data_IF_848626500428
#
_entry.id   IF_848626500428
#
_cell.length_a   1.000
_cell.length_b   1.000
_cell.length_c   1.000
_cell.angle_alpha   90.00
_cell.angle_beta   90.00
_cell.angle_gamma   90.00
#
_symmetry.space_group_name_H-M   'P 1'
#
loop_
_entity.id
_entity.type
_entity.pdbx_description
1 polymer ?
#
# COMPACT_ATOMS: atom_id res chain seq x y z
N UNK A 1 6.39 10.96 4.76
CA UNK A 1 7.28 10.44 4.17
C UNK A 1 6.54 9.05 3.35
N UNK A 2 6.97 9.30 1.78
CA UNK A 2 7.36 8.06 1.53
C UNK A 2 8.29 7.52 1.21
N UNK A 3 8.13 5.74 1.83
CA UNK A 3 9.36 5.41 2.07
C UNK A 3 9.27 4.18 0.50
N UNK A 4 10.88 3.95 0.05
CA UNK A 4 10.48 2.46 -1.03
C UNK A 4 10.80 1.11 -0.39
N UNK A 5 10.23 0.13 -1.07
CA UNK A 5 10.50 -1.23 -0.73
C UNK A 5 11.61 -1.78 0.26
N UNK A 6 12.27 -1.16 -0.27
CA UNK A 6 14.19 -1.39 0.11
C UNK A 6 14.45 -0.66 1.38
N UNK A 7 13.73 -0.09 1.77
CA UNK A 7 13.68 0.90 3.05
C UNK A 7 13.05 1.41 3.63
N UNK A 8 11.69 0.42 4.18
CA UNK A 8 10.87 -0.22 4.64
C UNK A 8 11.15 -0.18 5.89
N UNK A 9 10.80 0.92 6.85
CA UNK A 9 11.02 0.64 7.97
C UNK A 9 10.04 -0.43 8.35
N UNK A 10 10.04 -0.97 10.31
CA UNK A 10 9.52 -1.98 10.99
C UNK A 10 7.96 -1.28 11.13
N UNK A 11 7.12 -2.05 10.34
CA UNK A 11 5.85 -1.37 10.84
C UNK A 11 5.21 -1.84 12.16
N UNK A 12 5.45 -2.66 12.73
CA UNK A 12 4.62 -3.32 13.82
C UNK A 12 3.38 -3.21 14.06
N UNK A 13 2.71 -2.71 14.82
CA UNK A 13 1.09 -2.72 14.61
C UNK A 13 0.56 -1.17 13.89
N UNK A 14 1.46 -0.69 13.24
CA UNK A 14 1.20 0.35 12.79
C UNK A 14 0.41 0.26 11.43
N UNK A 15 -0.22 1.06 10.46
CA UNK A 15 -1.15 0.43 9.10
C UNK A 15 -0.18 0.90 7.97
N UNK A 16 0.12 -0.05 7.21
CA UNK A 16 1.33 0.36 6.37
C UNK A 16 0.04 0.02 5.12
N UNK A 17 0.97 1.41 3.97
CA UNK A 17 0.13 1.68 2.58
C UNK A 17 0.64 1.99 1.48
N UNK A 18 0.72 0.50 0.95
CA UNK A 18 1.70 0.75 -0.47
C UNK A 18 0.89 1.35 -1.60
N UNK A 19 1.21 1.93 -2.16
CA UNK A 19 0.72 2.27 -3.67
C UNK A 19 1.97 1.36 -4.55
N UNK A 20 1.03 0.75 -5.65
CA UNK A 20 1.76 -0.18 -6.59
C UNK A 20 1.61 0.44 -8.12
N UNK A 21 2.35 0.73 -8.68
CA UNK A 21 2.47 1.18 -9.49
C UNK A 21 3.47 1.45 -10.43
N UNK A 22 3.46 1.97 -12.20
CA UNK A 22 4.51 1.93 -12.89
C UNK A 22 5.14 3.14 -13.31
N UNK A 23 6.63 3.18 -13.40
CA UNK A 23 6.83 4.52 -13.92
C UNK A 23 6.37 5.60 -15.27
N UNK A 24 5.95 4.84 -16.17
CA UNK A 24 5.62 4.70 -17.21
C UNK A 24 4.09 5.39 -17.24
N UNK A 25 3.39 4.78 -16.25
CA UNK A 25 1.88 4.96 -16.10
C UNK A 25 1.80 6.81 -15.60
N UNK A 26 1.24 7.44 -16.60
CA UNK A 26 0.76 9.08 -15.64
C UNK A 26 0.20 8.98 -14.67
N UNK A 27 -1.06 8.23 -14.67
CA UNK A 27 -1.96 8.06 -13.48
C UNK A 27 -1.39 7.96 -12.06
N UNK A 28 -0.27 6.76 -11.89
CA UNK A 28 0.47 6.69 -11.29
C UNK A 28 1.57 8.34 -10.55
N UNK A 29 1.96 8.92 -11.50
CA UNK A 29 2.67 10.30 -11.54
C UNK A 29 1.82 10.95 -10.58
N UNK A 30 0.75 11.23 -11.37
CA UNK A 30 -0.55 12.53 -10.71
C UNK A 30 -0.75 12.08 -9.20
N UNK A 31 -0.42 10.37 -8.70
CA UNK A 31 -1.20 10.20 -7.35
C UNK A 31 -0.09 9.94 -6.58
N UNK A 32 1.54 10.64 -6.87
CA UNK A 32 2.54 10.68 -6.12
C UNK A 32 2.61 11.38 -5.61
N UNK A 33 2.46 13.02 -5.40
CA UNK A 33 2.23 13.94 -4.77
C UNK A 33 1.29 13.86 -3.81
N UNK A 34 -0.01 13.27 -4.31
CA UNK A 34 -1.45 12.88 -3.34
C UNK A 34 -0.68 11.90 -2.02
N UNK A 35 -0.07 10.94 -2.61
CA UNK A 35 0.56 9.85 -1.29
C UNK A 35 1.19 10.91 -0.53
N UNK A 36 2.56 11.24 -1.24
CA UNK A 36 2.86 12.52 0.17
C UNK A 36 1.79 13.44 0.62
N UNK A 37 1.28 14.08 0.17
CA UNK A 37 0.59 14.62 0.80
C UNK A 37 -0.57 13.39 2.35
N UNK A 38 -0.69 12.93 1.69
CA UNK A 38 -1.77 11.85 2.62
C UNK A 38 -0.70 11.20 3.91
N UNK A 39 0.87 10.99 3.43
CA UNK A 39 1.84 10.26 4.19
C UNK A 39 2.14 11.48 5.61
N UNK A 40 2.09 12.87 4.60
CA UNK A 40 2.46 13.77 5.87
C UNK A 40 1.53 14.46 6.93
N UNK A 41 0.13 14.18 6.41
CA UNK A 41 -1.39 14.21 7.27
C UNK A 41 -1.27 12.95 8.37
N UNK A 42 -0.49 11.92 7.77
CA UNK A 42 -0.43 10.56 8.84
C UNK A 42 0.61 10.09 8.88
N UNK A 43 1.29 10.79 10.09
CA UNK A 43 2.90 10.41 10.36
C UNK A 43 2.86 9.15 11.05
N UNK A 44 1.94 8.54 11.56
CA UNK A 44 1.89 6.79 12.71
C UNK A 44 1.79 6.06 11.70
N UNK A 45 1.40 6.27 10.37
CA UNK A 45 0.97 5.02 9.45
C UNK A 45 2.39 5.04 8.84
N UNK A 46 2.87 4.19 8.33
CA UNK A 46 3.80 3.72 7.02
C UNK A 46 3.30 3.49 5.45
N UNK A 47 3.88 4.52 4.96
CA UNK A 47 3.75 4.89 3.60
C UNK A 47 4.86 4.11 2.45
N UNK A 48 4.69 3.87 1.38
CA UNK A 48 5.19 2.94 0.65
C UNK A 48 4.75 3.10 -0.44
N UNK A 49 6.25 3.05 -1.55
CA UNK A 49 5.88 3.04 -2.96
C UNK A 49 6.70 2.16 -3.54
N UNK A 50 6.15 0.98 -4.63
CA UNK A 50 6.45 -0.01 -5.25
C UNK A 50 6.31 0.06 -6.80
N UNK A 51 7.28 -0.07 -7.59
CA UNK A 51 7.18 0.07 -8.70
C UNK A 51 6.94 -1.50 -9.62
N UNK A 52 6.24 -1.55 -10.02
CA UNK A 52 6.22 -3.11 -10.35
C UNK A 52 6.93 -3.51 -11.27
N UNK A 53 7.96 -3.20 -11.94
CA UNK A 53 8.93 -3.26 -13.02
C UNK A 53 10.07 -3.65 -11.84
N UNK A 54 10.22 -2.31 -10.87
CA UNK A 54 11.71 -2.04 -10.23
C UNK A 54 11.64 -3.40 -9.09
N UNK A 55 10.45 -3.29 -8.53
CA UNK A 55 10.62 -4.43 -7.34
C UNK A 55 9.88 -5.47 -7.76
N UNK A 56 9.93 -6.11 -8.74
CA UNK A 56 9.14 -7.56 -9.59
C UNK A 56 9.69 -8.45 -8.88
N UNK A 57 10.48 -8.82 -8.19
CA UNK A 57 10.77 -9.91 -7.43
C UNK A 57 9.76 -9.91 -5.96
N UNK A 58 9.28 -9.13 -5.39
CA UNK A 58 8.84 -9.08 -4.60
C UNK A 58 7.14 -8.65 -4.90
N UNK A 59 6.81 -8.14 -6.03
CA UNK A 59 5.20 -7.86 -6.16
C UNK A 59 4.77 -8.94 -7.46
N UNK A 60 5.98 -8.96 -8.32
CA UNK A 60 6.02 -10.22 -9.64
C UNK A 60 4.91 -11.21 -9.62
N UNK A 61 4.25 -11.74 -8.62
CA UNK A 61 3.25 -12.53 -8.30
C UNK A 61 1.87 -12.15 -8.28
N UNK A 62 2.28 -10.85 -8.34
CA UNK A 62 0.17 -10.07 -8.59
C UNK A 62 0.59 -9.47 -9.80
N UNK A 63 -0.60 -9.98 -10.69
CA UNK A 63 -1.48 -9.61 -12.00
C UNK A 63 -1.80 -8.31 -11.79
N UNK A 64 -0.85 -7.63 -12.15
CA UNK A 64 -1.71 -5.56 -12.03
C UNK A 64 -2.00 -5.35 -13.30
N UNK A 65 -3.22 -4.97 -13.83
CA UNK A 65 -3.44 -4.20 -15.27
C UNK A 65 -3.62 -2.55 -15.18
N UNK A 66 -4.13 -2.47 -14.09
CA UNK A 66 -4.36 -1.24 -13.69
C UNK A 66 -3.99 -0.49 -12.76
N UNK A 67 -3.67 0.83 -12.26
CA UNK A 67 -2.69 1.59 -11.72
C UNK A 67 -3.52 2.90 -11.57
N UNK A 68 -3.45 3.54 -10.09
CA UNK A 68 -2.50 2.92 -8.75
C UNK A 68 -3.24 1.51 -8.46
N UNK A 69 -2.68 0.68 -7.84
CA UNK A 69 -3.35 -0.12 -6.53
C UNK A 69 -2.69 0.36 -5.48
N UNK A 70 -3.65 -0.12 -4.58
CA UNK A 70 -3.39 0.32 -2.93
C UNK A 70 -3.56 -0.86 -2.25
N UNK A 71 -2.41 -1.29 -1.85
CA UNK A 71 -2.55 -2.42 -0.32
C UNK A 71 -2.40 -1.89 0.48
N UNK A 72 -3.34 -2.48 1.65
CA UNK A 72 -3.35 -1.18 2.83
C UNK A 72 -3.15 -2.79 3.72
N UNK A 73 -2.22 -2.71 5.18
CA UNK A 73 -2.26 -3.84 5.94
C UNK A 73 -1.96 -3.61 7.66
N UNK A 74 -2.13 -4.16 7.90
CA UNK A 74 -2.12 -4.37 9.99
C UNK A 74 -1.28 -5.16 10.14
N UNK A 75 -0.18 -5.15 10.78
CA UNK A 75 0.28 -6.40 11.97
C UNK A 75 0.44 -7.84 10.89
N UNK A 76 0.54 -7.70 9.70
CA UNK A 76 0.46 -9.05 8.31
C UNK A 76 -0.69 -9.10 7.74
N UNK A 77 -2.13 -8.79 8.28
CA UNK A 77 -3.07 -8.62 7.63
C UNK A 77 -3.56 -7.76 6.96
N UNK A 78 -3.85 -8.52 5.52
CA UNK A 78 -4.16 -7.58 4.84
C UNK A 78 -5.71 -6.93 4.33
N UNK A 79 -5.62 -5.51 4.79
CA UNK A 79 -6.91 -4.71 5.18
C UNK A 79 -7.99 -4.29 3.45
N UNK A 80 -7.00 -4.26 2.70
CA UNK A 80 -7.34 -3.60 1.13
C UNK A 80 -6.67 -4.06 0.28
N UNK A 81 -6.89 -4.28 -0.97
CA UNK A 81 -6.14 -4.53 -2.59
C UNK A 81 -7.01 -4.02 -3.44
N UNK A 82 -6.53 -3.05 -4.10
CA UNK A 82 -7.46 -3.17 -5.12
C UNK A 82 -7.16 -1.68 -5.86
N UNK A 83 -7.47 -1.31 -7.02
CA UNK A 83 -7.44 -0.10 -7.81
C UNK A 83 -8.15 0.88 -7.03
N UNK A 84 -7.15 2.06 -6.90
CA UNK A 84 -7.20 3.18 -6.40
C UNK A 84 -7.84 4.57 -7.44
N UNK A 85 -8.52 5.41 -7.54
CA UNK A 85 -8.74 6.09 -7.99
C UNK A 85 -7.50 7.12 -7.73
N UNK A 86 -6.60 8.22 -8.51
CA UNK A 86 -5.64 9.03 -8.28
C UNK A 86 -5.90 10.68 -7.78
N UNK A 87 -7.10 9.86 -6.48
CA UNK A 87 -7.50 11.81 -5.89
C UNK A 87 -7.00 11.44 -4.34
N UNK A 88 -6.47 12.29 -4.18
CA UNK A 88 -5.94 12.22 -2.30
C UNK A 88 -7.23 12.02 -1.80
N UNK A 89 -8.43 12.98 -1.63
CA UNK A 89 -9.12 12.54 -0.93
C UNK A 89 -10.25 11.54 -0.39
N UNK A 90 -10.27 10.67 -1.71
CA UNK A 90 -10.58 9.42 -1.73
C UNK A 90 -10.00 8.54 -1.34
N UNK A 91 -8.78 8.39 -1.50
CA UNK A 91 -7.48 7.33 -0.74
C UNK A 91 -7.67 7.70 0.41
N UNK A 92 -7.66 8.92 0.70
CA UNK A 92 -7.72 9.10 2.39
C UNK A 92 -9.00 8.69 3.07
N UNK A 93 -9.81 8.91 2.69
CA UNK A 93 -11.31 8.54 3.16
C UNK A 93 -10.97 6.66 3.36
N UNK A 94 -10.49 6.02 2.15
CA UNK A 94 -10.31 4.82 2.34
C UNK A 94 -9.00 4.59 3.35
N UNK A 95 -8.37 4.90 3.69
CA UNK A 95 -6.91 5.14 4.40
C UNK A 95 -7.43 5.20 6.17
N UNK A 96 -8.32 6.42 5.95
CA UNK A 96 -8.86 6.61 7.90
C UNK A 96 -10.31 5.50 7.57
N UNK A 97 -11.11 5.02 6.76
CA UNK A 97 -11.90 3.79 7.69
C UNK A 97 -11.25 2.71 7.65
N UNK A 98 -9.88 2.24 7.34
CA UNK A 98 -9.30 1.32 7.56
C UNK A 98 -8.31 1.29 8.83
N UNK A 99 -8.26 2.51 9.40
CA UNK A 99 -6.90 2.81 10.33
C UNK A 99 -7.62 2.24 11.54
N UNK A 100 -9.40 1.72 11.71
CA UNK A 100 -9.54 1.76 12.89
C UNK A 100 -9.35 0.35 13.26
N UNK A 101 -9.25 -0.09 14.92
CA UNK A 101 -9.05 -0.98 15.33
C UNK A 101 -9.61 -2.54 14.59
N UNK A 102 -10.70 -2.14 14.59
CA UNK A 102 -11.93 -3.72 14.01
C UNK A 102 -12.17 -3.48 12.65
N UNK A 103 -11.06 -2.91 12.01
CA UNK A 103 -11.20 -3.03 10.57
C UNK A 103 -11.21 -4.51 9.98
N UNK A 104 -11.75 -5.34 9.35
CA UNK A 104 -12.06 -6.45 8.77
C UNK A 104 -10.99 -6.72 7.80
N UNK A 105 -10.27 -8.12 7.72
CA UNK A 105 -9.51 -8.18 6.73
C UNK A 105 -10.02 -8.24 5.38
N UNK A 106 -9.20 -7.78 4.29
CA UNK A 106 -10.18 -8.09 3.02
C UNK A 106 -10.40 -9.07 2.90
N UNK A 107 -12.09 -9.70 2.37
CA UNK A 107 -12.50 -10.34 1.70
C UNK A 107 -12.49 -11.49 0.49
N UNK A 108 -11.93 -10.48 -0.24
CA UNK A 108 -11.42 -10.94 -1.53
C UNK A 108 -9.83 -10.44 -2.02
N UNK A 109 -9.11 -10.96 -2.47
CA UNK A 109 -8.13 -10.65 -2.34
C UNK A 109 -7.33 -11.60 -3.02
N UNK A 110 -5.90 -11.65 -4.21
CA UNK A 110 -5.30 -12.18 -4.64
C UNK A 110 -4.28 -12.87 -3.36
N UNK A 111 -4.46 -14.62 -3.27
CA UNK A 111 -3.35 -15.30 -2.10
C UNK A 111 -1.57 -13.91 -2.29
N UNK A 112 -1.27 -13.56 -3.41
CA UNK A 112 -0.26 -13.22 -3.76
C UNK A 112 -0.08 -11.83 -2.49
N UNK A 113 -1.58 -11.06 -2.63
CA UNK A 113 -1.61 -9.43 -1.72
C UNK A 113 -1.62 -10.10 -0.46
N UNK A 114 -1.67 -10.59 -0.08
CA UNK A 114 -2.16 -11.39 1.64
C UNK A 114 -0.37 -11.77 1.70
N UNK A 115 0.31 -12.74 0.82
CA UNK A 115 1.66 -13.25 1.41
C UNK A 115 2.29 -11.82 1.05
N UNK A 116 1.77 -10.88 0.42
CA UNK A 116 3.23 -9.72 0.56
C UNK A 116 2.92 -8.86 1.54
N UNK A 117 1.44 -8.70 2.00
CA UNK A 117 0.83 -8.24 3.25
C UNK A 117 1.62 -8.37 4.57
N UNK A 118 1.78 -10.09 4.48
CA UNK A 118 2.92 -10.56 5.58
C UNK A 118 4.09 -10.72 5.70
N UNK A 119 4.64 -10.61 4.19
CA UNK A 119 5.80 -10.43 4.18
C UNK A 119 6.12 -8.47 4.76
N UNK A 120 5.74 -7.98 3.97
CA UNK A 120 6.40 -6.31 4.78
C UNK A 120 5.85 -6.01 6.34
N UNK A 121 4.19 -6.03 6.25
CA UNK A 121 3.77 -5.72 7.87
C UNK A 121 3.80 -6.47 8.65
N UNK A 122 3.87 -7.71 8.59
CA UNK A 122 3.81 -9.01 9.76
C UNK A 122 5.32 -9.26 10.60
N UNK A 123 5.12 -9.31 11.99
CA UNK A 123 6.18 -9.32 12.53
C UNK A 123 7.42 -9.54 11.61
N UNK A 124 8.50 -9.30 12.38
CA UNK A 124 10.22 -9.81 11.90
C UNK A 124 10.65 -10.34 12.83
N UNK A 125 11.16 -11.64 12.73
CA UNK A 125 11.88 -12.03 13.90
C UNK A 125 13.46 -12.06 13.75
#
# INVERSE_FOLDING_TARGET
>A
MVHTLHALPTTGDRLLVLALCAQWCGTCREFQPALENLARARPDMVFAWADVEDDAELVGDLDIDDFPVLLVARAGTLLHYGVSLPLEAVAGRLIDALATADAPRAAVAPAAAAALAAQLSGPRS
#
